data_IF_635798889886
#
_entry.id   IF_635798889886
#
_cell.length_a   1.000
_cell.length_b   1.000
_cell.length_c   1.000
_cell.angle_alpha   90.00
_cell.angle_beta   90.00
_cell.angle_gamma   90.00
#
_symmetry.space_group_name_H-M   'P 1'
#
loop_
_entity.id
_entity.type
_entity.pdbx_description
1 polymer ?
#
# COMPACT_ATOMS: atom_id res chain seq x y z
N UNK A 1 27.44 8.37 8.55
CA UNK A 1 25.85 7.43 8.13
C UNK A 1 24.83 8.90 8.71
N UNK A 2 24.78 10.00 8.35
CA UNK A 2 23.73 11.00 8.55
C UNK A 2 22.59 11.13 8.60
N UNK A 3 22.55 10.76 10.24
CA UNK A 3 20.98 10.33 10.24
C UNK A 3 20.15 12.27 10.78
N UNK A 4 19.51 11.60 9.47
CA UNK A 4 18.50 12.88 9.34
C UNK A 4 17.00 13.13 9.96
N UNK A 5 17.64 13.72 11.23
CA UNK A 5 16.37 13.86 12.17
C UNK A 5 14.67 13.48 12.13
N UNK A 6 14.69 13.66 10.69
CA UNK A 6 12.82 14.08 10.44
C UNK A 6 12.79 13.61 8.89
N UNK A 7 12.28 12.78 8.50
CA UNK A 7 11.65 12.96 6.97
C UNK A 7 10.83 13.55 6.08
N UNK A 8 10.74 13.81 5.35
CA UNK A 8 10.09 15.05 4.21
C UNK A 8 8.84 14.46 3.73
N UNK A 9 8.01 15.13 3.32
CA UNK A 9 6.63 14.58 2.93
C UNK A 9 6.86 13.91 2.18
N UNK A 10 8.19 14.15 1.21
CA UNK A 10 8.13 13.59 -0.19
C UNK A 10 8.85 11.84 0.17
N UNK A 11 9.64 12.07 1.52
CA UNK A 11 10.47 10.42 2.21
C UNK A 11 9.00 9.91 2.84
N UNK A 12 8.44 10.33 3.16
CA UNK A 12 7.10 8.90 4.45
C UNK A 12 6.16 8.64 3.01
N UNK A 13 5.97 9.68 1.97
CA UNK A 13 5.08 8.94 0.90
C UNK A 13 5.74 7.81 0.04
N UNK A 14 7.20 8.07 -0.03
CA UNK A 14 8.52 6.96 -0.36
C UNK A 14 7.70 5.57 0.37
N UNK A 15 7.84 5.60 1.06
CA UNK A 15 7.77 4.46 2.32
C UNK A 15 5.97 4.39 3.18
N UNK A 16 4.88 4.79 2.12
CA UNK A 16 3.78 4.59 2.27
C UNK A 16 3.19 3.38 2.30
N UNK A 17 3.53 2.30 1.48
CA UNK A 17 3.18 1.30 1.13
C UNK A 17 3.56 0.69 2.20
N UNK A 18 5.09 -0.14 2.56
CA UNK A 18 5.94 -1.04 3.68
C UNK A 18 5.20 -0.11 4.61
N UNK A 19 5.20 0.94 5.28
CA UNK A 19 4.28 1.37 6.30
C UNK A 19 2.77 0.49 6.20
N UNK A 20 1.96 1.21 5.45
CA UNK A 20 0.62 0.05 5.57
C UNK A 20 0.84 -1.44 5.49
N UNK A 21 1.57 -2.15 4.68
CA UNK A 21 1.69 -3.55 5.03
C UNK A 21 2.34 -3.70 6.00
N UNK A 22 2.81 -2.64 6.84
CA UNK A 22 3.93 -3.67 7.81
C UNK A 22 4.95 -3.98 7.64
N UNK A 23 5.64 -3.63 6.51
CA UNK A 23 7.09 -3.86 5.86
C UNK A 23 8.23 -3.45 6.77
N UNK A 24 7.72 -1.70 6.83
CA UNK A 24 8.73 -1.19 7.27
C UNK A 24 9.12 -1.01 8.53
N UNK A 25 10.80 -0.74 8.22
CA UNK A 25 11.53 -1.38 9.86
C UNK A 25 10.93 -0.41 10.98
N UNK A 26 11.23 -0.81 12.28
CA UNK A 26 10.82 -0.09 13.48
C UNK A 26 11.17 1.15 13.63
N UNK A 27 12.63 1.13 12.86
CA UNK A 27 13.40 2.95 13.18
C UNK A 27 13.13 3.55 12.50
N UNK A 28 12.59 3.36 11.28
CA UNK A 28 11.64 4.17 9.57
C UNK A 28 10.18 4.10 10.79
N UNK A 29 9.73 3.02 10.86
CA UNK A 29 8.65 3.67 11.51
C UNK A 29 8.02 5.02 12.81
N UNK A 30 9.06 4.71 13.28
CA UNK A 30 9.01 5.61 14.67
C UNK A 30 9.28 7.09 13.88
N UNK A 31 10.09 7.21 12.73
CA UNK A 31 10.09 8.81 11.91
C UNK A 31 8.95 8.89 11.47
N UNK A 32 8.58 8.15 10.87
CA UNK A 32 7.06 8.37 9.96
C UNK A 32 6.17 8.49 10.48
N UNK A 33 5.86 7.88 12.56
CA UNK A 33 5.01 8.50 12.94
C UNK A 33 4.65 9.81 13.81
N UNK A 34 5.99 10.20 14.05
CA UNK A 34 6.71 11.64 14.58
C UNK A 34 6.50 12.21 13.37
N UNK A 35 6.56 12.22 11.87
CA UNK A 35 6.35 12.96 11.26
C UNK A 35 4.56 13.35 10.80
N UNK A 36 3.57 12.23 10.93
CA UNK A 36 2.16 12.01 11.07
C UNK A 36 1.69 12.88 12.32
N UNK A 37 2.61 13.14 13.25
CA UNK A 37 2.11 13.98 14.88
C UNK A 37 1.81 15.65 14.49
N UNK A 38 2.89 15.95 13.53
CA UNK A 38 3.39 17.29 13.39
C UNK A 38 2.88 17.81 11.52
N UNK A 39 2.49 16.70 11.09
CA UNK A 39 2.15 17.63 9.85
C UNK A 39 0.70 17.06 8.85
N UNK A 40 -0.30 17.86 9.41
CA UNK A 40 -1.52 17.54 8.75
C UNK A 40 -1.89 17.13 7.02
N UNK A 41 -1.24 17.88 6.37
CA UNK A 41 -1.22 17.57 4.84
C UNK A 41 -1.09 15.88 4.69
N UNK A 42 0.06 15.57 5.26
CA UNK A 42 -0.20 14.09 5.52
C UNK A 42 -0.74 12.87 5.80
N UNK A 43 -1.07 13.09 7.02
CA UNK A 43 -1.93 12.99 7.10
C UNK A 43 -3.71 12.73 6.51
N UNK A 44 -3.90 13.96 6.26
CA UNK A 44 -4.94 13.64 5.17
C UNK A 44 -4.58 13.32 3.95
N UNK A 45 -3.74 13.07 3.29
CA UNK A 45 -2.97 12.34 2.25
C UNK A 45 -3.11 10.43 2.79
N UNK A 46 -2.87 10.19 3.85
CA UNK A 46 -3.08 9.24 3.61
C UNK A 46 -4.31 8.58 3.98
N UNK A 47 -5.56 9.65 4.68
CA UNK A 47 -6.78 9.03 4.57
C UNK A 47 -6.87 8.94 3.38
N UNK A 48 -6.67 9.94 2.34
CA UNK A 48 -7.40 9.77 1.03
C UNK A 48 -6.83 8.96 0.22
N UNK A 49 -5.59 8.08 0.53
CA UNK A 49 -5.10 7.47 -0.22
C UNK A 49 -5.68 5.73 0.37
N UNK A 50 -5.78 5.42 1.63
CA UNK A 50 -6.78 4.43 1.75
C UNK A 50 -8.75 4.32 1.47
N UNK A 51 -8.83 5.71 1.45
CA UNK A 51 -9.90 5.82 0.74
C UNK A 51 -9.83 4.87 -0.86
N UNK A 52 -9.26 5.51 -1.17
CA UNK A 52 -9.04 5.15 -2.66
C UNK A 52 -8.59 3.75 -3.06
N UNK A 53 -8.04 3.15 -1.92
CA UNK A 53 -7.70 1.46 -2.05
C UNK A 53 -9.51 1.26 -1.89
N UNK A 54 -9.55 1.79 -0.89
CA UNK A 54 -11.46 1.10 -0.34
C UNK A 54 -12.81 1.07 -1.38
N UNK A 55 -12.31 2.75 -2.53
CA UNK A 55 -13.24 2.75 -3.61
C UNK A 55 -12.74 1.70 -4.63
N UNK A 56 -11.63 1.91 -4.53
CA UNK A 56 -10.76 0.59 -5.67
C UNK A 56 -11.20 -0.94 -5.84
N UNK A 57 -11.29 -1.10 -4.34
CA UNK A 57 -11.53 -2.57 -4.04
C UNK A 57 -13.05 -2.63 -4.59
N UNK A 58 -13.98 -2.02 -3.80
CA UNK A 58 -15.41 -1.51 -4.13
C UNK A 58 -15.53 -1.60 -5.29
N UNK A 59 -14.98 -0.72 -6.67
CA UNK A 59 -15.21 -1.13 -8.05
C UNK A 59 -15.44 -2.45 -8.55
N UNK A 60 -14.47 -3.13 -8.38
CA UNK A 60 -14.18 -4.61 -8.88
C UNK A 60 -15.12 -6.11 -7.97
N UNK A 61 -16.20 -5.33 -7.21
CA UNK A 61 -17.26 -5.98 -6.72
C UNK A 61 -18.49 -5.61 -7.15
N UNK A 62 -18.91 -6.97 -8.34
CA UNK A 62 -20.24 -6.68 -8.40
C UNK A 62 -20.68 -6.59 -7.30
N UNK A 63 -22.13 -5.73 -7.10
CA UNK A 63 -23.03 -6.13 -6.43
C UNK A 63 -24.03 -7.60 -6.56
N UNK A 64 -23.77 -8.24 -7.97
CA UNK A 64 -24.62 -8.88 -8.32
C UNK A 64 -23.45 -10.24 -8.30
N UNK A 65 -22.24 -10.41 -8.06
CA UNK A 65 -21.27 -11.35 -7.74
C UNK A 65 -21.45 -11.93 -6.56
N UNK A 66 -21.62 -13.60 -6.67
CA UNK A 66 -21.85 -13.56 -4.78
C UNK A 66 -20.89 -13.78 -4.27
N UNK A 67 -20.67 -13.23 -2.96
CA UNK A 67 -19.62 -12.53 -2.07
C UNK A 67 -18.69 -14.29 -2.45
N UNK A 68 -17.28 -13.82 -2.57
CA UNK A 68 -16.23 -14.78 -3.17
C UNK A 68 -16.07 -15.49 -4.09
N UNK A 69 -16.77 -15.17 -5.07
CA UNK A 69 -16.00 -15.47 -6.66
C UNK A 69 -15.54 -14.30 -7.12
N UNK A 70 -14.34 -14.80 -6.74
CA UNK A 70 -13.14 -13.91 -7.57
C UNK A 70 -13.48 -14.91 -8.61
N UNK A 71 -13.62 -14.80 -9.69
CA UNK A 71 -13.18 -15.47 -11.29
C UNK A 71 -12.13 -16.37 -11.20
N UNK A 72 -12.27 -17.79 -10.56
CA UNK A 72 -11.11 -18.41 -10.47
C UNK A 72 -9.84 -18.38 -11.02
N UNK A 73 -8.95 -17.58 -11.16
CA UNK A 73 -7.68 -17.77 -11.60
C UNK A 73 -7.44 -18.56 -13.00
N UNK A 74 -7.44 -18.38 -14.17
CA UNK A 74 -7.39 -19.60 -15.35
C UNK A 74 -5.92 -20.09 -14.68
N UNK A 75 -5.88 -21.59 -14.25
CA UNK A 75 -4.15 -22.34 -14.04
C UNK A 75 -3.55 -21.80 -14.97
N UNK A 76 -3.92 -21.53 -16.37
CA UNK A 76 -2.88 -21.69 -17.47
C UNK A 76 -2.21 -20.51 -17.28
N UNK A 77 -3.16 -19.02 -17.48
CA UNK A 77 -2.75 -17.96 -17.30
C UNK A 77 -1.31 -18.25 -15.74
N UNK A 78 -1.68 -18.70 -15.25
CA UNK A 78 -1.10 -18.46 -13.60
C UNK A 78 0.32 -19.66 -14.34
N UNK A 79 0.26 -20.34 -14.76
CA UNK A 79 1.73 -21.15 -15.26
C UNK A 79 2.09 -20.10 -16.07
N UNK A 80 1.63 -19.55 -17.14
CA UNK A 80 2.09 -19.08 -18.31
C UNK A 80 3.00 -17.23 -17.71
N UNK A 81 2.58 -16.76 -16.71
CA UNK A 81 3.29 -15.83 -15.83
C UNK A 81 4.15 -16.69 -15.20
N UNK A 82 4.27 -17.56 -14.24
CA UNK A 82 5.59 -18.02 -13.72
C UNK A 82 6.51 -18.66 -14.39
N UNK A 83 6.18 -19.11 -15.89
CA UNK A 83 7.50 -19.43 -16.58
C UNK A 83 8.06 -18.06 -17.66
N UNK A 84 7.54 -16.93 -17.58
CA UNK A 84 8.24 -16.07 -17.89
C UNK A 84 8.94 -14.85 -16.69
N UNK A 85 8.52 -14.87 -15.83
CA UNK A 85 9.47 -14.84 -14.21
C UNK A 85 10.73 -15.85 -14.36
N UNK A 86 11.03 -17.15 -14.44
CA UNK A 86 11.87 -17.98 -14.77
C UNK A 86 12.74 -17.50 -15.61
N UNK A 87 13.28 -16.64 -16.21
CA UNK A 87 14.19 -16.20 -17.41
C UNK A 87 15.38 -14.77 -17.02
#
# INVERSE_FOLDING_TARGET
>A
MTEKPYITCRELIEFLLDYLTGELAEERSVEFERHLAVCPSCVAYIRSYEETIRLGRMAFISPDAPAGESEEVPEDLVKAILAARGK
#
